data_IF_072311808997
#
_entry.id   IF_072311808997
#
_cell.length_a   1.000
_cell.length_b   1.000
_cell.length_c   1.000
_cell.angle_alpha   90.00
_cell.angle_beta   90.00
_cell.angle_gamma   90.00
#
_symmetry.space_group_name_H-M   'P 1'
#
loop_
_entity.id
_entity.type
_entity.pdbx_description
1 polymer ?
#
# COMPACT_ATOMS: atom_id res chain seq x y z
N UNK A 1 1.68 28.67 -2.91
CA UNK A 1 1.76 27.98 -3.60
C UNK A 1 0.41 27.21 -4.50
N UNK A 2 -0.83 26.92 -3.86
CA UNK A 2 -2.19 26.61 -4.28
C UNK A 2 -1.92 27.08 -5.83
N UNK A 3 -2.35 28.39 -5.88
CA UNK A 3 -2.19 29.01 -7.09
C UNK A 3 -1.44 28.77 -8.63
N UNK A 4 0.08 28.46 -8.06
CA UNK A 4 1.32 28.19 -8.44
C UNK A 4 1.09 27.12 -9.33
N UNK A 5 0.16 26.06 -8.35
CA UNK A 5 0.56 24.83 -8.79
C UNK A 5 -0.96 24.57 -9.64
N UNK A 6 -2.21 25.19 -9.51
CA UNK A 6 -2.93 25.23 -9.95
C UNK A 6 -2.68 25.95 -11.81
N UNK A 7 -1.91 26.88 -11.94
CA UNK A 7 -1.56 27.54 -12.98
C UNK A 7 -0.33 26.24 -14.01
N UNK A 8 -0.11 25.52 -13.33
CA UNK A 8 1.00 24.71 -13.38
C UNK A 8 0.22 23.64 -14.19
N UNK A 9 -0.82 23.05 -13.16
CA UNK A 9 -1.68 22.20 -13.86
C UNK A 9 -2.77 22.18 -14.93
N UNK A 10 -3.13 23.50 -15.48
CA UNK A 10 -3.99 23.53 -16.44
C UNK A 10 -3.04 23.30 -17.67
N UNK A 11 -1.69 24.13 -17.67
CA UNK A 11 -0.75 23.93 -18.79
C UNK A 11 -0.18 21.90 -18.83
N UNK A 12 -0.43 21.45 -18.37
CA UNK A 12 -0.25 19.62 -18.08
C UNK A 12 -0.54 18.87 -18.73
N UNK A 13 0.56 18.40 -19.83
CA UNK A 13 -0.51 17.31 -20.76
C UNK A 13 -0.28 15.37 -20.52
N UNK A 14 0.76 15.76 -19.85
CA UNK A 14 1.26 14.14 -19.16
C UNK A 14 1.72 14.38 -17.91
N UNK A 15 1.55 13.61 -17.03
CA UNK A 15 2.10 13.11 -15.82
C UNK A 15 2.87 11.67 -15.90
N UNK A 16 4.39 11.96 -15.48
CA UNK A 16 5.06 11.23 -15.44
C UNK A 16 5.57 10.56 -13.78
N UNK A 17 5.35 9.00 -13.65
CA UNK A 17 6.52 8.62 -12.20
C UNK A 17 7.57 8.50 -12.50
N UNK A 18 8.35 9.07 -11.96
CA UNK A 18 9.78 8.56 -12.29
C UNK A 18 10.61 7.98 -10.80
N UNK A 19 11.27 7.37 -11.12
CA UNK A 19 11.96 6.45 -10.34
C UNK A 19 13.05 7.35 -9.21
N UNK A 20 12.55 6.92 -8.07
CA UNK A 20 13.81 8.09 -6.74
C UNK A 20 13.42 9.16 -6.34
N UNK A 21 13.57 9.64 -5.29
CA UNK A 21 13.37 10.59 -4.48
C UNK A 21 14.13 12.02 -4.90
N UNK A 22 14.69 13.41 -4.13
CA UNK A 22 15.21 14.20 -3.64
C UNK A 22 16.85 13.76 -4.22
N UNK A 23 17.07 12.49 -3.64
CA UNK A 23 18.71 12.26 -4.21
C UNK A 23 18.82 11.01 -5.73
N UNK A 24 18.03 10.92 -6.17
CA UNK A 24 18.02 10.66 -7.29
C UNK A 24 18.73 11.14 -8.39
N UNK A 25 19.62 12.44 -7.95
CA UNK A 25 19.84 13.38 -9.22
C UNK A 25 18.88 14.25 -10.25
N UNK A 26 19.29 14.87 -10.90
CA UNK A 26 18.76 15.14 -12.39
C UNK A 26 17.22 14.40 -12.70
N UNK A 27 16.02 14.76 -12.86
CA UNK A 27 15.13 14.39 -13.15
C UNK A 27 15.04 13.66 -15.10
N UNK A 28 16.09 13.98 -15.52
CA UNK A 28 16.78 13.89 -16.81
C UNK A 28 17.40 12.77 -16.50
N UNK A 29 16.69 11.73 -17.71
CA UNK A 29 17.56 10.10 -17.71
C UNK A 29 16.77 9.63 -16.59
N UNK A 30 16.31 9.87 -15.36
CA UNK A 30 15.37 9.29 -14.50
C UNK A 30 14.39 7.65 -15.30
N UNK A 31 14.92 6.64 -14.62
CA UNK A 31 13.73 5.67 -15.26
C UNK A 31 12.25 6.09 -14.78
N UNK A 32 11.21 5.88 -15.98
CA UNK A 32 9.83 6.05 -15.89
C UNK A 32 9.32 5.17 -15.39
N UNK A 33 8.71 4.92 -14.63
CA UNK A 33 8.04 4.14 -13.77
C UNK A 33 6.43 4.11 -14.64
N UNK A 34 5.82 4.78 -14.68
CA UNK A 34 4.87 5.36 -15.45
C UNK A 34 4.74 6.40 -16.35
N UNK A 35 3.46 6.30 -17.41
CA UNK A 35 3.14 7.54 -17.86
C UNK A 35 1.68 7.93 -17.85
N UNK A 36 0.67 9.17 -17.60
CA UNK A 36 -0.33 9.21 -17.84
C UNK A 36 -0.76 10.54 -18.67
N UNK A 37 -0.76 10.07 -19.99
CA UNK A 37 -1.22 10.97 -21.11
C UNK A 37 -2.23 11.34 -21.14
N UNK A 38 -3.34 10.64 -20.62
CA UNK A 38 -4.79 10.72 -20.78
C UNK A 38 -4.98 12.50 -19.54
N UNK A 39 -6.45 12.72 -20.48
CA UNK A 39 -6.77 13.90 -19.30
C UNK A 39 -7.52 13.61 -18.14
N UNK A 40 -8.10 11.84 -18.20
CA UNK A 40 -8.75 11.53 -17.37
C UNK A 40 -8.04 11.16 -16.03
N UNK A 41 -6.52 10.44 -16.08
CA UNK A 41 -5.22 10.04 -15.32
C UNK A 41 -4.65 11.51 -14.93
N UNK A 42 -4.50 12.30 -15.77
CA UNK A 42 -4.10 13.68 -15.19
C UNK A 42 -5.15 14.43 -14.32
N UNK A 43 -6.26 14.45 -14.46
CA UNK A 43 -6.87 15.00 -13.40
C UNK A 43 -6.81 14.31 -12.25
N UNK A 44 -6.65 12.58 -12.63
CA UNK A 44 -6.97 11.68 -11.32
C UNK A 44 -5.62 12.32 -10.00
N UNK A 45 -4.47 12.27 -11.16
CA UNK A 45 -3.32 12.54 -10.23
C UNK A 45 -3.66 13.81 -10.01
N UNK A 46 -4.14 14.53 -10.37
CA UNK A 46 -4.16 16.22 -9.75
C UNK A 46 -4.96 16.21 -8.92
N UNK A 47 -5.86 16.04 -8.83
CA UNK A 47 -7.05 15.67 -7.51
C UNK A 47 -5.93 15.29 -6.52
N UNK A 48 -5.91 13.95 -6.41
CA UNK A 48 -4.77 12.93 -5.44
C UNK A 48 -3.75 13.81 -4.71
N UNK A 49 -2.82 14.34 -5.63
CA UNK A 49 -1.49 14.66 -5.36
C UNK A 49 -1.38 16.35 -5.06
N UNK A 50 -3.15 17.02 -4.94
CA UNK A 50 -2.93 18.21 -4.92
C UNK A 50 -3.90 18.92 -3.64
N UNK A 51 -4.96 18.21 -3.53
CA UNK A 51 -6.12 18.08 -2.44
C UNK A 51 -5.30 17.44 -1.17
N UNK A 52 -5.09 18.27 -0.19
CA UNK A 52 -4.37 18.19 1.12
C UNK A 52 -4.24 19.42 2.11
N UNK A 53 -3.32 19.54 3.47
CA UNK A 53 -3.15 20.32 3.94
C UNK A 53 -1.57 20.37 4.00
N UNK A 54 -1.41 21.10 3.74
CA UNK A 54 0.13 22.03 4.06
C UNK A 54 0.46 21.71 5.58
N UNK A 55 1.47 21.33 5.52
CA UNK A 55 2.22 20.90 7.27
C UNK A 55 2.88 22.43 7.38
N UNK A 56 3.69 22.93 6.95
CA UNK A 56 4.57 23.91 7.43
C UNK A 56 5.31 23.57 7.28
N UNK A 57 6.14 22.90 7.36
CA UNK A 57 7.36 21.72 6.86
C UNK A 57 7.64 21.07 6.56
N UNK A 58 8.86 20.20 6.16
CA UNK A 58 9.08 19.15 4.89
C UNK A 58 9.30 17.60 5.87
N UNK A 59 9.24 16.62 5.08
CA UNK A 59 10.20 14.90 5.40
C UNK A 59 11.38 15.42 5.29
N UNK A 60 12.48 15.41 6.17
CA UNK A 60 13.76 15.29 5.74
C UNK A 60 14.40 13.93 5.55
N UNK A 61 12.97 12.77 4.82
CA UNK A 61 13.79 11.36 4.22
C UNK A 61 13.75 11.69 2.69
N UNK A 62 14.65 11.34 1.81
CA UNK A 62 15.24 11.55 0.18
C UNK A 62 13.56 11.34 -0.75
N UNK A 63 12.97 10.37 0.15
CA UNK A 63 11.20 9.79 -0.47
C UNK A 63 11.31 8.54 -1.72
N UNK A 64 10.08 8.65 -2.03
CA UNK A 64 10.33 7.40 -2.85
C UNK A 64 10.34 8.03 -4.81
N UNK A 65 9.51 7.37 -5.46
CA UNK A 65 9.19 8.07 -6.82
C UNK A 65 8.74 9.23 -6.88
N UNK A 66 9.22 10.26 -7.77
CA UNK A 66 8.94 11.68 -7.91
C UNK A 66 7.87 11.60 -9.38
N UNK A 67 6.70 12.49 -8.59
CA UNK A 67 5.43 12.95 -9.70
C UNK A 67 6.56 14.16 -10.60
N UNK A 68 6.53 14.07 -11.77
CA UNK A 68 6.61 15.30 -12.76
C UNK A 68 5.15 15.55 -13.66
N UNK A 69 5.36 16.92 -13.39
CA UNK A 69 4.46 17.42 -14.47
C UNK A 69 4.83 17.85 -16.15
N UNK A 70 4.54 17.78 -17.21
CA UNK A 70 5.30 18.15 -18.30
C UNK A 70 3.64 18.57 -19.18
N UNK A 71 3.99 19.39 -20.00
CA UNK A 71 3.38 20.36 -20.86
C UNK A 71 3.57 19.59 -22.53
N UNK A 72 2.74 20.30 -23.56
CA UNK A 72 2.46 19.53 -24.66
C UNK A 72 3.91 19.07 -25.69
N UNK A 73 4.96 20.14 -25.00
CA UNK A 73 6.52 19.78 -25.61
C UNK A 73 7.00 19.16 -25.14
N UNK A 74 6.58 18.51 -23.92
CA UNK A 74 7.59 17.13 -22.76
C UNK A 74 8.11 18.05 -22.01
N UNK A 75 8.21 19.52 -22.20
CA UNK A 75 9.16 20.03 -21.15
C UNK A 75 8.91 19.94 -19.49
N UNK A 76 9.67 20.01 -18.66
CA UNK A 76 9.21 19.69 -17.46
C UNK A 76 8.51 20.94 -16.45
N UNK A 77 7.27 20.87 -16.42
CA UNK A 77 6.71 22.20 -15.52
C UNK A 77 6.79 22.54 -13.90
N UNK A 78 6.89 21.20 -13.44
CA UNK A 78 6.80 20.97 -11.84
C UNK A 78 7.14 19.27 -11.42
N UNK A 79 8.11 19.10 -10.51
CA UNK A 79 8.03 17.73 -9.45
C UNK A 79 7.72 18.15 -8.20
N UNK A 80 6.97 16.76 -7.58
CA UNK A 80 7.32 16.35 -6.13
C UNK A 80 7.42 14.65 -6.51
N UNK A 81 8.15 14.83 -4.92
CA UNK A 81 8.28 13.41 -4.37
C UNK A 81 7.51 13.25 -3.20
N UNK A 82 7.16 11.59 -3.26
CA UNK A 82 6.21 11.23 -2.72
C UNK A 82 7.17 10.77 -0.63
N UNK A 83 5.89 11.06 -0.06
CA UNK A 83 7.55 10.64 1.11
C UNK A 83 6.22 9.82 1.77
N UNK A 84 6.45 8.46 2.43
CA UNK A 84 5.90 7.83 3.22
C UNK A 84 4.11 7.09 2.68
N UNK A 85 3.34 7.19 3.39
CA UNK A 85 1.78 6.48 3.24
C UNK A 85 0.84 7.97 2.36
N UNK A 86 1.73 9.45 3.10
CA UNK A 86 0.54 10.25 2.50
C UNK A 86 0.77 11.76 2.29
N UNK A 87 2.61 11.97 2.62
CA UNK A 87 3.16 13.23 2.23
C UNK A 87 4.01 13.48 0.94
N UNK A 88 3.28 14.91 -0.10
CA UNK A 88 3.99 14.77 -1.37
C UNK A 88 4.92 15.79 -0.98
N UNK A 89 5.99 16.33 -1.58
CA UNK A 89 7.08 17.34 -1.21
C UNK A 89 7.09 18.56 -2.67
N UNK A 90 6.05 19.30 -2.91
CA UNK A 90 6.01 19.57 -4.05
C UNK A 90 7.50 20.60 -4.72
N UNK A 91 8.01 20.71 -5.54
CA UNK A 91 9.52 21.72 -5.62
C UNK A 91 10.32 22.27 -4.46
N UNK A 92 10.69 21.07 -3.30
CA UNK A 92 10.80 21.24 -2.54
C UNK A 92 12.37 22.19 -2.08
N UNK A 93 12.72 22.65 -3.15
CA UNK A 93 13.96 23.55 -3.05
C UNK A 93 13.13 24.96 -3.02
N UNK A 94 12.12 25.10 -3.36
CA UNK A 94 11.35 26.48 -3.57
C UNK A 94 10.36 26.62 -2.45
N UNK A 95 9.43 25.65 -2.41
CA UNK A 95 8.40 26.03 -0.89
C UNK A 95 8.82 25.63 0.53
N UNK A 96 9.70 24.33 0.52
CA UNK A 96 9.74 23.47 1.56
C UNK A 96 8.71 23.61 2.58
N UNK A 97 7.54 23.05 2.01
CA UNK A 97 6.39 22.76 2.56
C UNK A 97 5.87 21.88 2.41
N UNK A 98 5.19 20.07 2.96
CA UNK A 98 4.94 19.13 2.31
C UNK A 98 3.41 19.21 2.80
N UNK A 99 2.52 18.64 1.63
CA UNK A 99 1.00 18.23 1.82
C UNK A 99 1.30 16.89 1.79
N UNK A 100 0.24 16.98 3.25
CA UNK A 100 -0.23 15.69 3.13
C UNK A 100 -1.42 15.51 2.50
N UNK A 101 -1.53 14.41 1.97
CA UNK A 101 -2.53 14.11 0.90
C UNK A 101 -3.84 14.05 1.84
N UNK A 102 -5.11 14.61 0.82
CA UNK A 102 -6.56 14.18 1.47
C UNK A 102 -6.93 12.46 1.80
N UNK A 103 -6.44 12.22 0.75
CA UNK A 103 -5.97 10.27 0.49
C UNK A 103 -5.57 9.59 -0.02
N UNK A 104 -4.40 9.34 1.04
CA UNK A 104 -3.55 8.77 0.52
C UNK A 104 -3.64 6.86 0.23
N UNK A 105 -4.84 6.53 0.66
CA UNK A 105 -5.30 5.26 0.19
C UNK A 105 -5.48 4.83 -1.33
N UNK A 106 -6.17 6.26 -1.88
CA UNK A 106 -6.69 6.20 -3.28
C UNK A 106 -5.36 6.30 -3.77
N UNK A 107 -4.91 7.42 -3.71
CA UNK A 107 -3.27 8.09 -4.30
C UNK A 107 -2.39 7.00 -4.50
N UNK A 108 -2.16 5.86 -3.28
CA UNK A 108 -1.14 4.58 -3.49
C UNK A 108 -1.96 3.63 -4.36
N UNK A 109 -3.07 3.43 -4.32
CA UNK A 109 -4.24 2.60 -5.10
C UNK A 109 -3.75 3.20 -6.35
N UNK A 110 -4.03 4.55 -6.80
CA UNK A 110 -3.77 4.85 -8.09
C UNK A 110 -2.70 4.60 -8.79
N UNK A 111 -1.16 4.87 -7.91
CA UNK A 111 -0.18 4.51 -8.41
C UNK A 111 -0.19 3.13 -9.03
N UNK A 112 -0.61 2.49 -7.66
CA UNK A 112 -0.12 0.56 -8.05
C UNK A 112 -0.90 -0.08 -9.35
N UNK A 113 -2.07 0.79 -9.62
CA UNK A 113 -2.57 0.67 -10.63
C UNK A 113 -2.36 0.85 -12.11
N UNK A 114 -1.08 1.64 -12.21
CA UNK A 114 -0.40 2.31 -13.04
C UNK A 114 0.71 1.52 -13.13
N UNK A 115 0.84 0.48 -12.42
CA UNK A 115 2.36 -0.38 -12.43
C UNK A 115 3.55 0.42 -11.80
N UNK A 116 3.44 1.32 -10.98
CA UNK A 116 3.97 2.04 -10.05
C UNK A 116 4.51 1.32 -8.77
N UNK A 117 5.67 0.63 -8.80
CA UNK A 117 6.08 -0.36 -7.85
C UNK A 117 6.35 -0.05 -6.48
N UNK A 118 5.72 -1.15 -5.38
CA UNK A 118 6.34 -0.66 -4.10
C UNK A 118 5.34 0.37 -3.62
N UNK A 119 4.27 0.56 -3.97
CA UNK A 119 3.27 1.80 -3.62
C UNK A 119 2.47 1.24 -2.41
N UNK A 120 1.78 -0.17 -2.65
CA UNK A 120 0.99 -1.03 -1.69
C UNK A 120 2.22 -0.78 -0.07
N UNK A 121 3.62 -0.77 -0.58
CA UNK A 121 4.16 -1.61 0.94
C UNK A 121 3.81 0.26 1.91
N UNK A 122 3.68 1.47 1.37
CA UNK A 122 3.48 2.50 1.90
C UNK A 122 2.13 1.69 3.63
N UNK A 123 1.63 1.20 3.00
CA UNK A 123 0.29 0.88 4.26
C UNK A 123 0.95 0.09 5.17
N UNK A 124 1.79 -1.05 4.86
CA UNK A 124 2.60 -1.77 5.73
C UNK A 124 2.45 -1.12 7.32
N UNK A 125 2.81 -0.09 7.66
CA UNK A 125 2.81 0.51 9.27
C UNK A 125 1.63 0.74 9.48
N UNK A 126 0.95 1.67 8.95
CA UNK A 126 -0.32 1.87 9.27
C UNK A 126 -1.84 0.77 9.40
N UNK A 127 -1.01 -0.32 8.49
CA UNK A 127 -2.27 -1.91 8.46
C UNK A 127 -1.58 -2.70 10.13
N UNK A 128 -0.19 -2.59 10.39
CA UNK A 128 0.39 -3.27 11.47
C UNK A 128 -0.29 -2.48 13.21
N UNK A 129 -0.14 -1.08 12.78
CA UNK A 129 -1.01 -0.46 13.76
C UNK A 129 -2.60 -0.74 14.04
N UNK A 130 -3.05 -0.06 13.14
CA UNK A 130 -4.58 -0.91 13.08
C UNK A 130 -4.68 -2.15 13.27
N UNK A 131 -4.27 -3.10 13.28
CA UNK A 131 -4.40 -4.88 13.60
C UNK A 131 -3.82 -4.90 14.58
N UNK A 132 -2.90 -4.30 15.40
CA UNK A 132 -1.90 -4.69 16.59
C UNK A 132 -0.82 -5.47 15.99
N UNK A 133 -0.33 -5.64 14.83
CA UNK A 133 0.49 -6.73 14.57
C UNK A 133 1.99 -6.33 15.55
N UNK A 134 1.99 -5.26 16.03
CA UNK A 134 3.29 -4.72 16.89
C UNK A 134 3.33 -5.79 17.77
N UNK A 135 4.77 -5.35 18.66
CA UNK A 135 5.07 -6.29 19.81
C UNK A 135 4.12 -6.47 20.92
N UNK A 136 4.41 -7.69 21.54
CA UNK A 136 3.61 -7.80 22.61
C UNK A 136 3.69 -9.23 22.69
N UNK A 137 3.64 -10.29 21.26
CA UNK A 137 3.38 -11.78 20.91
C UNK A 137 5.33 -12.24 20.74
N UNK A 138 5.31 -13.52 20.65
CA UNK A 138 6.72 -13.98 20.22
C UNK A 138 6.84 -13.55 18.76
N UNK A 139 8.07 -13.11 18.15
CA UNK A 139 8.43 -12.73 17.14
C UNK A 139 8.01 -13.96 15.89
N UNK A 140 8.67 -14.90 16.62
CA UNK A 140 8.38 -16.68 15.85
C UNK A 140 7.36 -17.19 16.89
N UNK A 141 6.16 -18.20 16.26
CA UNK A 141 5.64 -19.09 17.08
C UNK A 141 6.30 -19.86 18.08
N UNK A 142 6.19 -20.55 18.73
CA UNK A 142 6.64 -21.79 19.81
C UNK A 142 6.36 -23.41 18.75
N UNK A 143 7.12 -24.07 19.06
CA UNK A 143 6.59 -25.03 18.77
C UNK A 143 5.90 -26.09 19.84
N UNK A 144 5.25 -26.71 19.86
CA UNK A 144 4.45 -27.89 20.75
C UNK A 144 2.92 -27.16 21.05
N UNK A 145 2.81 -27.78 22.78
CA UNK A 145 1.59 -26.92 22.80
C UNK A 145 1.27 -25.33 22.83
N UNK A 146 2.15 -24.76 23.13
CA UNK A 146 2.25 -23.03 23.28
C UNK A 146 2.01 -22.96 21.96
N UNK A 147 2.48 -23.75 21.27
CA UNK A 147 2.80 -22.81 20.05
C UNK A 147 0.72 -23.19 18.88
N UNK A 148 -0.04 -24.19 19.38
CA UNK A 148 -1.33 -24.44 18.53
C UNK A 148 -2.29 -23.17 19.26
N UNK A 149 -2.27 -22.37 20.15
CA UNK A 149 -3.30 -21.03 20.43
C UNK A 149 -2.89 -20.36 18.61
N UNK A 150 -1.13 -20.08 18.81
CA UNK A 150 -1.10 -18.62 17.40
C UNK A 150 -1.38 -19.39 16.88
N UNK A 151 -1.54 -20.97 16.14
CA UNK A 151 -2.66 -21.66 15.01
C UNK A 151 -3.37 -21.17 14.67
N UNK A 152 -4.73 -20.95 15.68
CA UNK A 152 -5.88 -20.96 16.29
C UNK A 152 -6.03 -19.01 16.12
N UNK A 153 -5.14 -18.27 16.15
CA UNK A 153 -5.78 -16.80 16.56
C UNK A 153 -4.78 -16.43 14.78
N UNK A 154 -3.93 -17.19 14.47
CA UNK A 154 -3.68 -16.79 12.73
C UNK A 154 -4.50 -17.37 12.51
N UNK A 155 -6.00 -17.92 12.20
CA UNK A 155 -7.19 -18.61 11.25
C UNK A 155 -6.52 -19.72 10.80
N UNK A 156 -5.06 -20.31 11.14
CA UNK A 156 -4.99 -21.61 10.53
C UNK A 156 -5.63 -22.57 10.48
N UNK A 157 -6.18 -23.22 9.41
CA UNK A 157 -7.10 -24.23 9.37
C UNK A 157 -6.39 -25.77 10.15
N UNK A 158 -7.40 -26.07 10.91
CA UNK A 158 -7.17 -27.67 11.80
C UNK A 158 -6.32 -28.31 11.45
N UNK A 159 -6.71 -28.77 10.07
CA UNK A 159 -6.08 -30.10 9.81
C UNK A 159 -4.77 -29.43 9.53
N UNK A 160 -4.09 -28.61 9.41
CA UNK A 160 -2.60 -28.38 9.53
C UNK A 160 -1.84 -28.02 10.65
N UNK A 161 -2.87 -28.42 11.81
CA UNK A 161 -1.96 -27.89 13.04
C UNK A 161 -1.23 -29.19 13.54
N UNK A 162 -1.58 -30.35 13.46
CA UNK A 162 -0.79 -31.50 13.68
C UNK A 162 0.79 -31.36 13.05
N UNK A 163 1.06 -30.88 11.56
CA UNK A 163 2.29 -30.93 11.42
C UNK A 163 2.18 -29.58 11.41
N UNK A 164 1.88 -28.31 11.78
CA UNK A 164 2.50 -27.40 11.95
C UNK A 164 3.02 -26.92 13.25
N UNK A 165 2.31 -27.55 14.66
CA UNK A 165 2.73 -27.52 15.83
C UNK A 165 4.30 -27.91 16.03
N UNK A 166 4.37 -29.59 15.42
CA UNK A 166 5.90 -29.70 15.62
C UNK A 166 7.35 -28.97 15.85
N UNK A 167 6.93 -28.05 14.15
CA UNK A 167 8.32 -26.92 14.19
C UNK A 167 7.64 -25.39 14.69
N UNK A 168 9.16 -24.91 15.11
CA UNK A 168 8.80 -23.53 15.23
C UNK A 168 8.32 -22.37 14.01
N UNK A 169 7.68 -21.36 14.20
CA UNK A 169 7.09 -20.55 12.81
C UNK A 169 8.79 -20.27 12.13
N UNK A 170 9.87 -20.56 13.17
CA UNK A 170 10.92 -19.97 12.29
C UNK A 170 11.38 -21.26 11.35
N UNK A 171 11.22 -22.26 11.88
CA UNK A 171 11.66 -23.69 11.00
C UNK A 171 10.43 -24.39 9.94
N UNK A 172 9.34 -23.48 9.93
CA UNK A 172 8.28 -23.69 8.82
C UNK A 172 8.85 -22.87 7.71
N UNK A 173 9.43 -22.10 8.15
CA UNK A 173 10.31 -21.17 6.16
C UNK A 173 11.13 -21.91 5.79
N UNK A 174 11.75 -23.36 6.63
CA UNK A 174 12.83 -24.39 6.30
C UNK A 174 12.43 -25.54 5.50
N UNK A 175 11.52 -26.28 5.76
CA UNK A 175 10.23 -27.23 5.73
C UNK A 175 11.05 -27.81 4.32
N UNK A 176 11.50 -28.73 3.99
CA UNK A 176 11.66 -29.44 2.90
C UNK A 176 10.46 -29.58 1.94
N UNK A 177 10.25 -29.77 0.63
CA UNK A 177 9.61 -29.84 0.06
C UNK A 177 8.80 -30.84 0.13
N UNK A 178 8.93 -32.48 0.30
CA UNK A 178 8.15 -32.60 0.69
C UNK A 178 7.48 -32.62 1.52
N UNK A 179 7.42 -31.87 3.12
CA UNK A 179 6.59 -30.98 3.75
C UNK A 179 5.71 -30.41 2.77
N UNK A 180 6.39 -29.51 2.45
CA UNK A 180 5.45 -28.54 1.88
C UNK A 180 4.03 -29.31 1.07
N UNK A 181 4.67 -29.83 0.36
CA UNK A 181 3.66 -30.83 -0.62
C UNK A 181 2.89 -31.39 0.53
N UNK A 182 3.17 -32.15 1.36
CA UNK A 182 2.17 -32.77 2.69
C UNK A 182 1.41 -31.37 2.47
N UNK A 183 1.37 -30.35 3.27
CA UNK A 183 0.63 -29.77 3.73
C UNK A 183 -0.33 -28.76 2.18
N UNK A 184 -0.14 -28.67 1.43
CA UNK A 184 -0.30 -28.53 0.37
C UNK A 184 -1.76 -29.28 0.42
N UNK A 185 -1.25 -31.15 -0.16
CA UNK A 185 -2.10 -31.45 0.04
C UNK A 185 -3.23 -31.78 0.89
N UNK A 186 -3.05 -31.96 1.95
CA UNK A 186 -4.39 -31.70 3.49
C UNK A 186 -5.44 -30.43 3.42
N UNK A 187 -4.64 -29.21 2.90
CA UNK A 187 -5.09 -27.94 2.52
C UNK A 187 -6.14 -27.92 1.38
N UNK A 188 -5.59 -29.10 0.44
CA UNK A 188 -6.63 -28.65 -0.97
C UNK A 188 -7.48 -29.59 -0.45
N UNK A 189 -7.41 -30.70 0.34
CA UNK A 189 -8.34 -32.00 0.52
C UNK A 189 -9.59 -31.41 1.96
N UNK A 190 -9.20 -30.27 2.53
CA UNK A 190 -9.81 -29.82 3.39
C UNK A 190 -10.95 -28.78 2.59
N UNK A 191 -10.30 -27.84 1.47
CA UNK A 191 -10.46 -27.15 1.58
C UNK A 191 -10.50 -26.54 -0.44
N UNK A 192 -11.36 -27.52 -0.96
CA UNK A 192 -11.47 -27.79 -2.24
C UNK A 192 -11.39 -26.36 -3.06
N UNK A 193 -12.34 -25.26 -2.54
CA UNK A 193 -11.85 -24.31 -3.93
C UNK A 193 -10.60 -23.15 -3.39
N UNK A 194 -9.82 -22.91 -4.54
CA UNK A 194 -8.93 -22.40 -4.63
C UNK A 194 -8.43 -20.89 -4.20
N UNK A 195 -9.64 -20.22 -4.68
CA UNK A 195 -10.42 -18.94 -4.29
C UNK A 195 -10.55 -19.03 -2.23
N UNK A 196 -11.60 -19.86 -2.06
CA UNK A 196 -11.30 -20.08 -0.14
C UNK A 196 -10.32 -20.59 0.41
N UNK A 197 -8.97 -21.33 -0.22
CA UNK A 197 -7.49 -21.58 0.08
C UNK A 197 -6.31 -20.21 0.21
N UNK A 198 -6.84 -19.37 -1.19
CA UNK A 198 -6.19 -17.94 -1.13
C UNK A 198 -6.45 -17.26 -0.02
N UNK A 199 -8.57 -16.98 0.22
CA UNK A 199 -8.60 -16.08 1.51
C UNK A 199 -7.96 -16.55 2.80
N UNK A 200 -7.64 -17.43 2.96
CA UNK A 200 -7.13 -18.23 3.92
C UNK A 200 -5.96 -18.13 4.50
N UNK A 201 -5.20 -18.18 3.49
CA UNK A 201 -3.51 -18.30 3.19
C UNK A 201 -3.17 -16.79 3.15
N UNK A 202 -4.23 -15.95 2.55
CA UNK A 202 -3.76 -14.31 2.80
C UNK A 202 -3.81 -14.05 3.92
N UNK A 203 -5.08 -14.23 4.77
CA UNK A 203 -5.48 -13.49 6.01
C UNK A 203 -5.04 -14.57 7.16
N UNK A 204 -4.37 -15.49 7.20
CA UNK A 204 -2.95 -16.26 7.68
C UNK A 204 -1.81 -15.61 7.53
N UNK A 205 -1.12 -14.77 6.77
CA UNK A 205 0.17 -13.82 6.13
C UNK A 205 -0.12 -12.80 6.61
N UNK A 206 -1.09 -11.91 6.71
CA UNK A 206 -1.40 -10.90 7.27
C UNK A 206 -1.79 -10.90 8.63
N UNK A 207 -1.82 -12.10 9.52
CA UNK A 207 -1.85 -11.87 11.28
C UNK A 207 -0.33 -12.51 11.53
N UNK A 208 0.67 -12.18 10.69
CA UNK A 208 2.42 -12.58 10.94
C UNK A 208 2.38 -11.60 11.43
N UNK A 209 3.16 -11.69 12.58
CA UNK A 209 3.84 -10.15 13.25
C UNK A 209 4.89 -10.04 12.18
N UNK A 210 4.80 -8.61 12.08
CA UNK A 210 5.95 -7.56 11.18
C UNK A 210 6.93 -6.86 12.37
N UNK A 211 8.23 -7.10 11.33
CA UNK A 211 8.33 -7.67 10.03
C UNK A 211 9.00 -9.01 10.10
N UNK A 212 8.79 -9.44 11.56
CA UNK A 212 10.06 -10.95 11.40
C UNK A 212 9.14 -12.08 10.82
N UNK A 213 8.14 -12.67 11.14
CA UNK A 213 7.84 -14.12 10.83
C UNK A 213 6.71 -13.74 9.91
N UNK A 214 5.97 -12.68 9.32
CA UNK A 214 5.66 -12.31 8.05
C UNK A 214 6.72 -12.56 6.84
N UNK A 215 7.96 -11.50 6.96
CA UNK A 215 9.09 -11.90 6.03
C UNK A 215 9.85 -13.23 6.49
N UNK A 216 10.31 -13.87 6.85
CA UNK A 216 10.81 -15.41 7.34
C UNK A 216 9.44 -16.28 8.05
N UNK A 217 10.56 -17.61 7.91
CA UNK A 217 9.42 -18.67 8.95
C UNK A 217 8.15 -19.03 8.23
N UNK A 218 7.10 -19.05 8.96
CA UNK A 218 5.72 -18.77 8.37
C UNK A 218 5.44 -17.66 7.03
N UNK A 219 5.81 -17.11 7.08
CA UNK A 219 5.52 -16.43 6.03
C UNK A 219 6.00 -16.85 4.46
N UNK A 220 6.91 -17.33 4.40
CA UNK A 220 8.05 -17.99 3.51
C UNK A 220 7.12 -19.37 3.37
N UNK A 221 6.72 -20.35 4.03
CA UNK A 221 5.59 -21.17 3.87
C UNK A 221 4.30 -20.94 3.19
N UNK A 222 3.78 -19.72 3.92
CA UNK A 222 2.32 -19.08 3.43
C UNK A 222 2.67 -18.93 1.80
N UNK A 223 3.86 -17.79 1.82
CA UNK A 223 4.36 -17.31 0.11
C UNK A 223 4.15 -19.04 -0.85
N UNK A 224 5.15 -19.83 0.07
CA UNK A 224 4.72 -20.96 -1.16
C UNK A 224 3.51 -21.58 -1.37
N UNK A 225 2.89 -21.60 -0.35
CA UNK A 225 1.72 -22.25 -0.43
C UNK A 225 0.74 -21.00 -1.85
N UNK A 226 0.53 -20.24 -1.58
CA UNK A 226 0.00 -19.19 -2.28
C UNK A 226 0.78 -19.21 -3.65
N UNK A 227 1.86 -19.80 -3.91
CA UNK A 227 2.66 -19.78 -5.23
C UNK A 227 1.96 -20.75 -6.52
N UNK A 228 1.00 -21.76 -5.60
CA UNK A 228 0.26 -22.82 -6.50
C UNK A 228 -0.82 -22.04 -6.86
N UNK A 229 -1.50 -21.25 -6.21
CA UNK A 229 -3.00 -20.50 -6.87
C UNK A 229 -2.28 -19.51 -7.74
N UNK A 230 -3.40 -19.68 -8.54
CA UNK A 230 -3.94 -18.61 -9.89
C UNK A 230 -3.86 -17.33 -9.53
N UNK A 231 -2.82 -16.39 -9.95
CA UNK A 231 -3.34 -14.80 -9.65
C UNK A 231 -4.77 -14.51 -9.51
N UNK A 232 -5.68 -14.91 -10.73
CA UNK A 232 -7.10 -14.59 -10.75
C UNK A 232 -8.16 -15.30 -9.16
N UNK A 233 -7.39 -16.13 -8.76
CA UNK A 233 -7.99 -17.05 -7.59
C UNK A 233 -7.79 -16.04 -6.00
N UNK A 234 -6.45 -15.65 -6.09
CA UNK A 234 -5.96 -14.42 -5.26
C UNK A 234 -6.27 -13.24 -5.23
N UNK A 235 -6.33 -12.81 -6.47
CA UNK A 235 -7.39 -11.41 -6.66
C UNK A 235 -8.96 -11.30 -6.30
N UNK A 236 -9.84 -12.59 -6.78
CA UNK A 236 -11.01 -12.82 -6.16
C UNK A 236 -10.96 -13.00 -5.08
N UNK A 237 -10.25 -13.57 -4.09
CA UNK A 237 -10.03 -14.14 -2.82
C UNK A 237 -9.99 -12.85 -2.06
N UNK A 238 -9.28 -11.95 -2.40
CA UNK A 238 -9.03 -10.52 -1.82
C UNK A 238 -9.90 -9.17 -2.02
N UNK A 239 -10.88 -9.35 -3.22
CA UNK A 239 -11.81 -8.79 -3.90
C UNK A 239 -12.79 -8.97 -2.66
N UNK A 240 -13.19 -10.30 -2.36
CA UNK A 240 -14.30 -10.64 -1.67
C UNK A 240 -14.42 -10.72 -0.38
N UNK A 241 -13.49 -10.80 0.34
CA UNK A 241 -13.11 -11.32 1.57
C UNK A 241 -13.02 -9.67 2.30
N UNK A 242 -12.80 -8.86 1.86
CA UNK A 242 -12.74 -7.49 2.33
C UNK A 242 -12.61 -7.36 3.81
N UNK A 243 -11.16 -8.05 4.56
CA UNK A 243 -10.29 -7.53 5.60
C UNK A 243 -9.23 -7.06 5.74
N UNK A 244 -8.98 -6.17 6.84
CA UNK A 244 -7.76 -5.76 7.02
C UNK A 244 -6.01 -7.00 6.92
N UNK A 245 -6.98 -8.06 7.54
CA UNK A 245 -6.15 -9.49 7.77
C UNK A 245 -5.42 -9.54 6.20
N UNK A 246 -6.65 -9.80 5.49
CA UNK A 246 -6.73 -10.32 3.67
C UNK A 246 -5.77 -8.76 3.38
N UNK A 247 -5.89 -7.67 3.32
CA UNK A 247 -5.28 -6.78 2.45
C UNK A 247 -3.59 -6.44 3.20
N UNK A 248 -3.63 -6.72 4.40
CA UNK A 248 -2.06 -7.19 4.86
C UNK A 248 -1.38 -8.17 4.08
N UNK A 249 -1.91 -9.03 4.20
CA UNK A 249 -1.60 -10.52 3.70
C UNK A 249 -1.17 -9.99 1.76
N UNK A 250 -1.63 -9.53 0.86
CA UNK A 250 -1.59 -9.33 -0.24
C UNK A 250 -0.31 -8.15 -0.25
N UNK A 251 -0.31 -7.20 0.71
CA UNK A 251 1.09 -6.35 0.90
C UNK A 251 2.29 -7.60 0.79
N UNK A 252 2.23 -8.22 2.43
CA UNK A 252 3.02 -9.38 2.25
C UNK A 252 3.48 -10.18 1.59
N UNK A 253 2.62 -10.59 0.35
CA UNK A 253 2.81 -11.12 -0.16
C UNK A 253 3.39 -10.50 -1.55
N UNK A 254 3.22 -9.45 -2.25
CA UNK A 254 4.18 -8.68 -3.48
C UNK A 254 5.27 -8.32 -2.77
N UNK A 255 5.36 -7.80 -1.65
CA UNK A 255 6.93 -7.22 -1.37
C UNK A 255 7.82 -8.53 -1.75
N UNK A 256 7.42 -9.72 -2.11
CA UNK A 256 8.50 -10.59 -2.34
C UNK A 256 8.09 -11.03 -3.58
N UNK A 257 6.79 -10.63 -4.94
CA UNK A 257 6.27 -11.52 -6.02
C UNK A 257 6.16 -9.95 -7.01
N UNK A 258 6.31 -8.73 -6.29
CA UNK A 258 6.03 -7.68 -7.15
C UNK A 258 4.40 -7.76 -7.69
N UNK A 259 4.01 -6.55 -8.24
CA UNK A 259 2.48 -6.51 -8.44
C UNK A 259 2.51 -5.85 -9.41
N UNK A 260 1.56 -6.43 -10.45
CA UNK A 260 1.23 -5.68 -11.78
C UNK A 260 -0.16 -4.71 -11.71
N UNK A 261 -0.64 -4.58 -10.34
CA UNK A 261 -1.22 -3.56 -10.22
C UNK A 261 -2.75 -4.60 -9.87
N UNK A 262 -3.03 -5.61 -10.51
CA UNK A 262 -4.48 -6.54 -10.42
C UNK A 262 -4.57 -6.70 -8.63
N UNK A 263 -3.57 -7.05 -8.29
CA UNK A 263 -3.65 -6.77 -6.39
C UNK A 263 -3.98 -5.71 -5.62
N UNK A 264 -3.56 -4.69 -6.39
CA UNK A 264 -3.98 -3.73 -6.07
C UNK A 264 -5.57 -3.24 -5.98
N UNK A 265 -5.62 -3.31 -6.98
CA UNK A 265 -7.02 -2.97 -7.74
C UNK A 265 -7.99 -3.99 -6.78
N UNK A 266 -7.54 -5.33 -6.43
CA UNK A 266 -8.45 -5.80 -5.28
C UNK A 266 -8.83 -5.53 -4.18
N UNK A 267 -7.97 -5.03 -3.72
CA UNK A 267 -8.11 -4.53 -2.36
C UNK A 267 -7.59 -2.85 -2.12
N UNK A 268 -8.07 -2.45 -3.38
CA UNK A 268 -8.40 -0.69 -3.14
C UNK A 268 -9.71 -0.53 -2.30
N UNK A 269 -10.49 -1.08 -2.21
CA UNK A 269 -12.18 -0.61 -1.96
C UNK A 269 -11.73 -0.96 -0.50
N UNK A 270 -11.34 -2.21 0.18
CA UNK A 270 -10.87 -2.31 1.70
C UNK A 270 -9.77 -1.35 1.95
N UNK A 271 -8.94 -0.70 1.15
CA UNK A 271 -7.76 0.02 1.44
C UNK A 271 -8.75 1.31 2.13
N UNK A 272 -9.58 1.75 1.31
CA UNK A 272 -9.67 2.94 1.68
C UNK A 272 -11.28 3.10 2.26
N UNK A 273 -11.91 2.02 2.56
CA UNK A 273 -12.27 1.91 3.92
C UNK A 273 -11.72 1.89 5.16
N UNK A 274 -10.47 0.80 5.46
CA UNK A 274 -9.64 0.85 6.61
C UNK A 274 -9.07 2.42 6.66
N UNK A 275 -8.95 3.23 5.39
CA UNK A 275 -8.08 4.15 5.45
C UNK A 275 -8.51 5.78 4.74
N UNK A 276 -9.96 5.90 5.49
CA UNK A 276 -10.59 7.02 4.38
C UNK A 276 -9.94 8.20 4.40
N UNK A 277 -10.35 9.19 3.28
CA UNK A 277 -10.31 10.47 3.25
C UNK A 277 -10.11 11.36 4.50
N UNK A 278 -9.03 12.17 4.46
CA UNK A 278 -8.83 13.43 5.95
C UNK A 278 -10.36 14.48 5.51
N UNK A 279 -11.08 14.35 6.25
CA UNK A 279 -12.44 15.64 6.22
C UNK A 279 -11.39 16.98 6.09
N UNK A 280 -11.02 17.79 4.61
CA UNK A 280 -10.74 18.68 4.90
C UNK A 280 -12.09 19.96 5.62
N UNK A 281 -11.25 21.04 6.52
CA UNK A 281 -11.91 21.92 6.72
C UNK A 281 -12.70 22.60 5.84
N UNK A 282 -13.96 22.66 6.02
CA UNK A 282 -14.58 23.60 4.58
C UNK A 282 -13.61 24.90 4.36
N UNK A 283 -13.50 24.96 3.46
CA UNK A 283 -12.93 26.65 3.47
C UNK A 283 -14.08 27.75 4.03
N UNK A 284 -13.06 28.38 5.07
CA UNK A 284 -14.41 29.34 5.17
C UNK A 284 -14.41 30.69 4.62
N UNK A 285 -15.21 30.45 3.73
CA UNK A 285 -15.30 31.86 2.85
C UNK A 285 -16.48 31.96 3.27
N UNK A 286 -16.55 33.97 3.39
CA UNK A 286 -17.47 34.51 3.45
C UNK A 286 -18.53 34.82 4.61
N UNK A 287 -17.73 35.24 5.74
CA UNK A 287 -18.63 36.46 6.46
C UNK A 287 -18.00 37.44 6.03
N UNK A 288 -18.11 37.85 5.03
CA UNK A 288 -18.17 39.79 4.67
C UNK A 288 -19.32 40.34 5.58
N UNK A 289 -18.77 40.74 6.25
CA UNK A 289 -19.55 41.68 7.24
C UNK A 289 -19.74 42.78 6.33
N UNK A 290 -20.80 42.89 5.34
CA UNK A 290 -20.62 44.45 4.94
C UNK A 290 -21.34 45.13 5.91
N UNK A 291 -20.39 45.74 6.56
CA UNK A 291 -20.83 47.32 7.75
C UNK A 291 -20.90 48.30 6.32
N UNK A 292 -22.61 48.47 6.06
CA UNK A 292 -23.15 49.82 5.36
C UNK A 292 -22.71 50.83 6.12
N UNK A 293 -21.80 51.70 6.17
CA UNK A 293 -21.88 53.28 6.19
C UNK A 293 -23.17 53.99 5.80
N UNK A 294 -24.17 54.30 6.98
CA UNK A 294 -25.06 54.58 6.66
C UNK A 294 -24.63 56.04 7.52
N UNK A 295 -24.26 57.01 6.75
CA UNK A 295 -24.02 58.22 7.20
C UNK A 295 -25.34 58.74 7.48
N UNK A 296 -25.68 59.41 8.95
CA UNK A 296 -26.39 60.91 9.24
C UNK A 296 -25.49 61.37 10.43
#
# INVERSE_FOLDING_TARGET
MIEWLDHVWTRTRTVQIVEGGEDAGPLCGRVVLAELPDAVSVEAARELATTGRFTGDICRCHGGPTIVLRDATGDVLASASLHGHGSISWERSRFRNDLVVADPAALHVFLAGHGVPNQLTSFLAPLADLLNLREGRPQFRPAGKKGKRYLDERGVPDVLHSVLVAATGQQCGELSDAHVDDVRRRLTAAIPSPTARAAILLSWLGRLPIPAEALWGEGVLVRQLLADLSLPDVAAAATETRTGHVATGVINLIMHSGDDGTLATAIGPTLRQLFPPALLPIPSDSRRTVERRSAR
#
